data_IF_647463108396
#
_entry.id   IF_647463108396
#
_cell.length_a   1.000
_cell.length_b   1.000
_cell.length_c   1.000
_cell.angle_alpha   90.00
_cell.angle_beta   90.00
_cell.angle_gamma   90.00
#
_symmetry.space_group_name_H-M   'P 1'
#
loop_
_entity.id
_entity.type
_entity.pdbx_description
1 polymer ?
#
# COMPACT_ATOMS: atom_id res chain seq x y z
N UNK A 1 2.43 1.99 16.32
CA UNK A 1 2.22 2.71 15.28
C UNK A 1 0.55 2.92 15.44
N UNK A 2 0.09 4.40 14.80
CA UNK A 2 -1.39 4.74 14.42
C UNK A 2 -1.69 5.15 13.44
N UNK A 3 -2.76 4.66 12.60
CA UNK A 3 -3.15 5.37 11.21
C UNK A 3 -4.19 5.29 10.82
N UNK A 4 -4.93 5.64 9.27
CA UNK A 4 -6.00 5.50 9.00
C UNK A 4 -6.00 4.51 7.52
N UNK A 5 -7.14 3.46 8.20
CA UNK A 5 -7.26 2.48 6.30
C UNK A 5 -7.44 3.54 5.05
N UNK A 6 -6.56 3.45 4.55
CA UNK A 6 -6.80 3.95 3.04
C UNK A 6 -6.90 3.19 1.77
N UNK A 7 -7.66 3.47 1.02
CA UNK A 7 -7.63 2.32 -0.53
C UNK A 7 -6.18 2.82 -0.93
N UNK A 8 -5.89 1.32 -1.58
CA UNK A 8 -4.10 1.34 -2.19
C UNK A 8 -4.85 2.41 -3.98
N UNK A 9 -6.10 2.30 -4.07
CA UNK A 9 -6.56 3.05 -5.27
C UNK A 9 -7.49 4.13 -4.82
N UNK A 10 -7.89 4.95 -5.96
CA UNK A 10 -9.29 5.76 -5.50
C UNK A 10 -9.41 6.39 -7.32
N UNK A 11 -10.17 6.51 -7.78
CA UNK A 11 -10.52 6.98 -8.81
C UNK A 11 -11.82 7.70 -9.30
N UNK A 12 -12.23 8.62 -9.70
CA UNK A 12 -13.34 9.35 -9.99
C UNK A 12 -13.46 9.22 -11.41
N UNK A 13 -14.60 8.48 -11.87
CA UNK A 13 -15.21 7.87 -13.00
C UNK A 13 -15.24 8.94 -13.88
N UNK A 14 -14.93 9.89 -14.80
CA UNK A 14 -15.63 10.84 -15.46
C UNK A 14 -16.23 10.03 -16.92
N UNK A 15 -17.43 11.16 -17.41
CA UNK A 15 -17.83 10.37 -18.73
C UNK A 15 -17.14 11.22 -19.53
N UNK A 16 -16.63 10.52 -20.78
CA UNK A 16 -15.89 10.49 -21.82
C UNK A 16 -16.17 11.35 -23.12
N UNK A 17 -17.29 10.89 -23.17
CA UNK A 17 -18.21 11.22 -24.17
C UNK A 17 -20.33 12.02 -23.72
N UNK A 18 -20.38 12.82 -24.42
CA UNK A 18 -21.85 13.63 -24.13
C UNK A 18 -23.30 12.55 -24.30
N UNK A 19 -24.27 12.67 -23.42
CA UNK A 19 -25.53 12.00 -23.99
C UNK A 19 -26.18 11.74 -22.60
N UNK A 20 -26.99 11.04 -22.63
CA UNK A 20 -28.03 10.48 -21.75
C UNK A 20 -27.96 9.19 -21.22
N UNK A 21 -27.96 8.96 -19.85
CA UNK A 21 -27.49 8.08 -19.20
C UNK A 21 -28.98 7.31 -19.30
N UNK A 22 -29.17 5.97 -20.54
CA UNK A 22 -29.83 5.06 -20.38
C UNK A 22 -30.25 3.71 -19.55
N UNK A 23 -28.99 3.62 -18.88
CA UNK A 23 -28.83 2.19 -17.90
C UNK A 23 -28.11 2.64 -16.91
N UNK A 24 -28.38 2.10 -15.93
CA UNK A 24 -27.54 2.39 -14.78
C UNK A 24 -27.69 0.58 -14.02
N UNK A 25 -26.22 0.21 -13.67
CA UNK A 25 -26.16 -1.26 -13.13
C UNK A 25 -26.83 -0.89 -11.73
N UNK A 26 -27.14 -2.56 -10.87
CA UNK A 26 -27.51 -2.24 -9.84
C UNK A 26 -26.95 -2.28 -8.87
N UNK A 27 -25.40 -2.76 -9.26
CA UNK A 27 -23.86 -2.52 -8.59
C UNK A 27 -24.09 -1.02 -8.58
N UNK A 28 -24.79 -0.19 -9.09
CA UNK A 28 -24.34 1.40 -9.09
C UNK A 28 -24.99 2.27 -8.12
N UNK A 29 -24.54 2.37 -6.84
CA UNK A 29 -25.10 2.75 -5.64
C UNK A 29 -24.33 2.85 -4.25
N UNK A 30 -24.20 3.82 -3.89
CA UNK A 30 -23.23 3.96 -2.63
C UNK A 30 -23.03 2.81 -1.71
N UNK A 31 -21.52 2.23 -1.96
CA UNK A 31 -21.79 1.37 -0.89
C UNK A 31 -22.14 -0.05 -1.39
N UNK A 32 -21.60 0.34 -3.06
CA UNK A 32 -22.07 -1.42 -4.18
C UNK A 32 -20.69 -1.49 -4.39
N UNK A 33 -20.85 -3.00 -4.38
CA UNK A 33 -19.36 -3.33 -5.33
C UNK A 33 -19.65 -4.02 -6.85
N UNK A 34 -18.70 -3.57 -7.52
CA UNK A 34 -18.33 -4.00 -8.88
C UNK A 34 -16.96 -4.70 -8.86
N UNK A 35 -17.16 -5.48 -9.65
CA UNK A 35 -15.73 -6.21 -10.32
C UNK A 35 -15.12 -5.39 -11.67
N UNK A 36 -13.99 -5.49 -11.58
CA UNK A 36 -13.28 -5.18 -13.09
C UNK A 36 -13.64 -4.94 -14.30
N UNK A 37 -14.29 -4.45 -14.88
CA UNK A 37 -14.88 -4.79 -16.50
C UNK A 37 -16.20 -4.90 -16.21
N UNK A 38 -17.08 -4.58 -15.39
CA UNK A 38 -18.77 -4.93 -14.93
C UNK A 38 -19.59 -3.68 -15.65
N UNK A 39 -19.82 -3.54 -16.18
CA UNK A 39 -21.06 -2.26 -16.65
C UNK A 39 -21.68 -1.11 -15.72
N UNK A 40 -20.84 -0.22 -15.24
CA UNK A 40 -21.72 0.63 -14.24
C UNK A 40 -22.90 1.47 -14.72
N UNK A 41 -22.51 2.00 -15.99
CA UNK A 41 -23.65 2.95 -16.72
C UNK A 41 -23.62 2.95 -18.27
N UNK A 42 -24.68 2.93 -18.87
CA UNK A 42 -24.79 3.41 -20.39
C UNK A 42 -25.26 4.69 -20.39
N UNK A 43 -24.50 5.43 -21.20
CA UNK A 43 -25.05 6.61 -22.13
C UNK A 43 -25.31 6.17 -23.53
N UNK A 44 -26.37 7.12 -23.97
CA UNK A 44 -27.58 6.99 -25.26
C UNK A 44 -26.18 6.52 -26.83
N UNK A 45 -26.36 5.02 -26.96
CA UNK A 45 -25.41 5.04 -28.29
C UNK A 45 -25.85 5.38 -29.59
N UNK A 46 -27.33 5.90 -29.50
CA UNK A 46 -27.76 6.04 -31.01
C UNK A 46 -27.01 6.67 -31.78
N UNK A 47 -26.67 7.92 -31.56
CA UNK A 47 -25.95 8.88 -32.47
C UNK A 47 -24.75 8.53 -32.70
N UNK A 48 -23.67 7.60 -31.64
CA UNK A 48 -22.20 7.09 -31.91
C UNK A 48 -22.56 6.11 -33.08
N UNK A 49 -23.44 5.34 -33.11
CA UNK A 49 -24.26 3.78 -33.77
C UNK A 49 -24.20 4.50 -35.20
N UNK A 50 -25.21 5.50 -35.37
CA UNK A 50 -25.07 6.32 -36.67
C UNK A 50 -23.70 7.08 -37.37
N UNK A 51 -23.30 7.38 -36.52
CA UNK A 51 -21.44 7.99 -36.78
C UNK A 51 -20.83 6.74 -37.24
N UNK A 52 -21.04 5.42 -36.60
CA UNK A 52 -19.81 4.83 -36.78
C UNK A 52 -20.31 3.91 -38.29
N UNK A 53 -21.58 3.85 -38.35
CA UNK A 53 -22.49 3.48 -39.75
C UNK A 53 -21.84 4.52 -41.14
N UNK A 54 -21.68 5.84 -40.44
CA UNK A 54 -21.37 6.86 -41.65
C UNK A 54 -19.49 6.86 -41.72
N UNK A 55 -19.13 6.00 -41.10
CA UNK A 55 -17.49 6.07 -41.21
C UNK A 55 -17.54 5.20 -41.90
N UNK A 56 -18.05 3.94 -41.90
CA UNK A 56 -17.82 2.40 -42.50
C UNK A 56 -18.07 3.10 -44.25
N UNK A 57 -19.01 3.52 -44.22
CA UNK A 57 -19.49 3.76 -45.74
C UNK A 57 -18.54 4.67 -46.39
N UNK A 58 -17.70 5.73 -45.57
CA UNK A 58 -16.37 7.20 -45.90
C UNK A 58 -15.54 6.00 -46.31
N UNK A 59 -15.39 5.15 -45.40
CA UNK A 59 -14.07 4.01 -45.55
C UNK A 59 -14.32 3.09 -46.91
N UNK A 60 -15.31 2.40 -46.79
CA UNK A 60 -15.73 1.49 -48.67
C UNK A 60 -16.17 2.64 -49.56
N UNK A 61 -16.21 3.64 -49.54
CA UNK A 61 -16.03 4.71 -50.75
C UNK A 61 -14.67 4.91 -50.97
N UNK A 62 -13.13 5.63 -50.16
CA UNK A 62 -12.09 5.22 -50.17
C UNK A 62 -11.29 4.62 -50.44
N UNK A 63 -11.76 3.00 -50.38
CA UNK A 63 -11.12 1.77 -50.90
C UNK A 63 -11.41 1.36 -52.08
N UNK A 64 -12.56 1.95 -52.42
CA UNK A 64 -13.10 1.84 -54.17
C UNK A 64 -12.44 2.71 -55.02
N UNK A 65 -11.98 4.06 -54.07
CA UNK A 65 -11.54 4.95 -55.12
C UNK A 65 -10.13 4.68 -55.71
N UNK A 66 -9.37 4.29 -54.26
CA UNK A 66 -8.19 3.59 -54.16
C UNK A 66 -7.94 2.74 -55.38
N UNK A 67 -8.69 1.63 -55.29
CA UNK A 67 -8.93 0.41 -56.54
C UNK A 67 -8.98 0.66 -57.35
N UNK A 68 -10.00 1.79 -58.10
CA UNK A 68 -10.32 2.75 -59.29
C UNK A 68 -8.82 3.39 -59.57
N UNK A 69 -7.92 3.96 -58.97
CA UNK A 69 -6.59 4.39 -59.20
C UNK A 69 -5.98 3.82 -59.69
N UNK A 70 -6.04 2.66 -58.61
CA UNK A 70 -4.76 1.55 -59.02
C UNK A 70 -5.15 0.91 -60.23
N UNK A 71 -6.26 0.62 -61.08
CA UNK A 71 -6.50 0.48 -61.95
C UNK A 71 -6.17 1.44 -63.32
N UNK A 72 -6.44 2.63 -63.34
CA UNK A 72 -5.81 3.44 -63.96
C UNK A 72 -4.33 4.15 -63.91
N UNK A 73 -3.83 3.59 -63.19
CA UNK A 73 -2.43 3.91 -63.01
C UNK A 73 -1.89 2.64 -63.49
N UNK A 74 -2.39 1.68 -63.66
CA UNK A 74 -2.17 0.20 -64.00
C UNK A 74 -2.26 0.45 -65.37
N UNK A 75 -3.11 0.50 -66.11
CA UNK A 75 -3.35 1.43 -67.60
C UNK A 75 -2.28 1.85 -68.14
N UNK A 76 -2.67 3.37 -67.25
CA UNK A 76 -1.08 4.35 -67.88
C UNK A 76 0.27 3.65 -67.71
N UNK A 77 0.53 2.85 -66.81
CA UNK A 77 1.91 2.25 -66.73
C UNK A 77 2.26 1.37 -68.10
N UNK A 78 0.77 0.54 -68.37
CA UNK A 78 0.87 -0.34 -69.72
C UNK A 78 1.38 0.52 -70.89
N UNK A 79 0.95 1.89 -71.22
CA UNK A 79 0.71 2.84 -71.78
C UNK A 79 2.21 3.16 -71.90
N UNK A 80 3.07 3.96 -70.73
CA UNK A 80 3.67 4.50 -70.64
C UNK A 80 4.97 3.43 -71.50
N UNK A 81 5.37 2.26 -71.51
CA UNK A 81 6.12 1.12 -71.98
C UNK A 81 5.73 1.19 -73.07
N UNK A 82 4.94 1.14 -74.15
CA UNK A 82 4.95 1.62 -75.63
C UNK A 82 5.16 2.78 -76.03
N UNK A 83 5.79 3.66 -75.21
CA UNK A 83 6.03 4.81 -75.86
C UNK A 83 7.83 4.23 -76.32
N UNK A 84 8.38 5.37 -77.17
CA UNK A 84 9.73 4.99 -77.73
C UNK A 84 10.58 5.91 -76.34
N UNK A 85 11.89 5.06 -76.65
CA UNK A 85 12.45 5.54 -75.34
C UNK A 85 13.24 6.70 -75.67
N UNK A 86 13.18 7.68 -76.77
CA UNK A 86 13.96 8.39 -77.03
C UNK A 86 13.88 9.91 -77.15
N UNK A 87 12.67 10.08 -75.98
CA UNK A 87 12.06 11.36 -75.76
C UNK A 87 12.75 11.84 -74.22
N UNK A 88 13.71 13.03 -73.94
CA UNK A 88 13.96 13.65 -72.77
C UNK A 88 12.97 13.84 -71.97
N UNK A 89 12.12 13.36 -70.94
CA UNK A 89 11.04 13.64 -70.03
C UNK A 89 11.39 13.96 -68.81
N UNK A 90 10.92 14.52 -68.03
CA UNK A 90 11.37 15.29 -66.66
C UNK A 90 10.63 13.54 -66.03
N UNK A 91 11.74 13.49 -65.06
CA UNK A 91 11.11 12.72 -63.89
C UNK A 91 9.88 12.80 -63.17
N UNK A 92 8.89 14.03 -62.91
CA UNK A 92 7.60 15.16 -62.85
C UNK A 92 6.75 14.91 -63.61
N UNK A 93 7.47 14.86 -65.04
CA UNK A 93 6.14 14.16 -66.48
C UNK A 93 5.83 12.62 -66.09
N UNK A 94 6.87 11.98 -65.74
CA UNK A 94 6.68 10.62 -65.40
C UNK A 94 6.00 10.42 -64.51
N UNK A 95 6.25 11.01 -63.59
CA UNK A 95 5.44 10.81 -62.29
C UNK A 95 3.67 10.92 -62.88
N UNK A 96 3.87 12.39 -62.97
CA UNK A 96 2.61 12.47 -63.33
C UNK A 96 1.81 11.74 -64.26
N UNK A 97 2.40 11.32 -65.24
CA UNK A 97 1.70 10.62 -66.48
C UNK A 97 1.56 8.88 -65.96
N UNK A 98 1.94 9.03 -64.87
CA UNK A 98 1.85 7.61 -64.23
C UNK A 98 1.01 7.23 -63.03
N UNK A 99 0.48 8.65 -63.12
CA UNK A 99 -0.93 9.31 -61.32
C UNK A 99 -0.04 9.07 -60.56
N UNK A 100 1.03 8.97 -59.78
CA UNK A 100 1.29 8.42 -58.71
C UNK A 100 0.75 9.85 -57.89
N UNK A 101 1.24 11.56 -57.99
CA UNK A 101 0.20 12.06 -56.99
C UNK A 101 -1.36 11.86 -56.68
N UNK A 102 -1.87 11.02 -57.80
CA UNK A 102 -3.00 10.79 -57.10
C UNK A 102 -3.39 9.40 -56.72
N UNK A 103 -2.71 8.39 -57.04
CA UNK A 103 -2.40 7.31 -56.06
C UNK A 103 -2.06 7.59 -54.64
N UNK A 104 -1.03 8.62 -54.47
CA UNK A 104 -0.35 8.99 -53.41
C UNK A 104 -1.99 9.59 -52.63
N UNK A 105 -2.75 10.17 -53.23
CA UNK A 105 -4.22 11.32 -52.57
C UNK A 105 -5.18 10.12 -52.50
N UNK A 106 -5.57 9.02 -53.14
CA UNK A 106 -6.69 7.89 -52.55
C UNK A 106 -5.78 7.69 -51.54
N UNK A 107 -4.40 7.37 -51.21
CA UNK A 107 -4.16 6.34 -50.40
C UNK A 107 -4.43 7.24 -48.76
N UNK A 108 -3.91 8.09 -49.23
CA UNK A 108 -4.47 9.57 -47.92
C UNK A 108 -5.47 9.34 -47.67
N UNK A 109 -5.89 9.43 -48.70
CA UNK A 109 -7.83 9.60 -48.19
C UNK A 109 -8.30 8.04 -47.56
N UNK A 110 -7.48 7.17 -47.91
CA UNK A 110 -7.85 5.87 -47.02
C UNK A 110 -7.96 5.93 -45.97
N UNK A 111 -6.24 6.59 -45.20
CA UNK A 111 -5.63 6.17 -44.04
C UNK A 111 -6.86 7.24 -43.51
N UNK A 112 -7.18 8.49 -43.97
CA UNK A 112 -7.98 9.54 -43.09
C UNK A 112 -9.37 9.07 -42.58
N UNK A 113 -10.03 7.98 -43.75
CA UNK A 113 -11.37 7.23 -43.23
C UNK A 113 -11.28 6.33 -42.28
N UNK A 114 -10.15 5.35 -42.53
CA UNK A 114 -9.72 4.58 -41.29
C UNK A 114 -9.45 5.06 -40.24
N UNK A 115 -9.24 6.16 -39.80
CA UNK A 115 -9.22 6.74 -38.87
C UNK A 115 -10.23 7.24 -37.92
N UNK A 116 -11.04 8.09 -39.19
CA UNK A 116 -12.22 8.40 -38.45
C UNK A 116 -13.10 7.30 -38.39
N UNK A 117 -12.88 6.18 -38.99
CA UNK A 117 -13.92 4.73 -38.38
C UNK A 117 -13.61 4.47 -36.81
N UNK A 118 -12.24 4.57 -36.73
CA UNK A 118 -11.45 4.01 -35.14
C UNK A 118 -12.14 5.17 -34.13
N UNK A 119 -11.69 6.23 -34.23
CA UNK A 119 -12.23 7.62 -33.76
C UNK A 119 -14.03 7.27 -33.44
N UNK A 120 -14.57 6.92 -34.78
CA UNK A 120 -16.40 6.32 -34.11
C UNK A 120 -16.42 5.30 -33.55
N UNK A 121 -15.66 4.04 -33.74
CA UNK A 121 -15.62 3.20 -32.53
C UNK A 121 -15.11 3.34 -31.33
N UNK A 122 -14.00 4.33 -31.00
CA UNK A 122 -13.80 4.06 -29.85
C UNK A 122 -14.76 5.54 -28.99
N UNK A 123 -15.56 6.19 -30.07
CA UNK A 123 -16.85 7.08 -29.39
C UNK A 123 -17.72 6.48 -28.72
N UNK A 124 -18.03 5.06 -29.67
CA UNK A 124 -19.26 4.53 -29.38
C UNK A 124 -18.54 3.47 -27.88
N UNK A 125 -17.88 2.89 -28.32
CA UNK A 125 -17.04 2.48 -26.69
C UNK A 125 -17.29 3.04 -25.16
N UNK A 126 -16.63 3.82 -25.38
CA UNK A 126 -16.91 5.10 -24.32
C UNK A 126 -18.18 5.54 -23.54
N UNK A 127 -19.37 5.31 -24.87
CA UNK A 127 -20.91 5.04 -24.07
C UNK A 127 -20.87 4.35 -22.91
N UNK A 128 -19.99 3.41 -23.04
CA UNK A 128 -20.45 1.85 -22.03
C UNK A 128 -19.17 2.05 -21.07
N UNK A 129 -19.67 2.39 -19.82
CA UNK A 129 -18.47 3.09 -18.79
C UNK A 129 -18.52 1.74 -17.75
N UNK A 130 -17.46 1.18 -17.65
CA UNK A 130 -17.16 0.46 -16.78
C UNK A 130 -16.32 0.62 -15.57
N UNK A 131 -16.06 -0.30 -14.87
CA UNK A 131 -15.40 -0.58 -12.73
C UNK A 131 -13.91 -0.83 -14.06
N UNK A 132 -12.71 0.15 -13.73
CA UNK A 132 -11.29 -0.32 -14.00
C UNK A 132 -10.84 -1.00 -12.96
N UNK A 133 -11.34 -1.70 -11.77
CA UNK A 133 -10.97 -2.56 -11.42
C UNK A 133 -12.03 -2.96 -10.35
N UNK A 134 -11.98 -4.55 -9.60
CA UNK A 134 -12.47 -4.48 -8.07
C UNK A 134 -12.52 -3.43 -7.52
N UNK A 135 -14.10 -2.66 -7.27
CA UNK A 135 -14.02 -1.01 -6.28
C UNK A 135 -15.79 -1.52 -5.94
N UNK A 136 -15.18 -0.34 -4.61
CA UNK A 136 -16.18 0.08 -3.76
C UNK A 136 -17.15 1.45 -4.17
N UNK A 137 -18.28 1.47 -4.57
CA UNK A 137 -18.68 3.06 -4.83
C UNK A 137 -18.73 3.34 -3.85
N UNK A 138 -18.02 5.03 -3.49
CA UNK A 138 -17.80 5.69 -2.53
C UNK A 138 -19.09 6.68 -2.64
N UNK A 139 -19.45 7.47 -3.82
CA UNK A 139 -19.85 8.35 -4.15
C UNK A 139 -20.36 8.42 -5.36
N UNK A 140 -21.92 8.58 -5.48
CA UNK A 140 -22.41 8.42 -6.66
C UNK A 140 -22.73 9.96 -7.27
N UNK A 141 -22.68 10.24 -8.48
CA UNK A 141 -22.74 11.68 -8.92
C UNK A 141 -23.84 12.02 -9.99
N UNK A 142 -24.24 10.94 -10.71
CA UNK A 142 -25.08 10.86 -11.64
C UNK A 142 -25.95 9.76 -11.74
N UNK A 143 -27.45 9.90 -12.04
CA UNK A 143 -28.39 8.95 -12.45
C UNK A 143 -29.28 8.91 -13.70
N UNK A 144 -29.59 7.86 -13.82
CA UNK A 144 -30.69 7.63 -15.01
C UNK A 144 -31.33 8.81 -15.73
N UNK A 145 -31.41 8.64 -16.91
CA UNK A 145 -32.22 9.49 -16.99
C UNK A 145 -31.36 11.00 -17.31
N UNK A 146 -30.10 11.21 -16.95
CA UNK A 146 -29.91 12.37 -16.33
C UNK A 146 -28.51 12.70 -18.00
N UNK A 147 -28.91 13.93 -18.21
CA UNK A 147 -27.60 14.68 -19.50
C UNK A 147 -26.32 14.17 -18.79
N UNK A 148 -25.34 13.90 -19.50
CA UNK A 148 -24.08 14.21 -18.86
C UNK A 148 -22.86 14.98 -19.99
N UNK A 149 -21.94 15.46 -19.95
CA UNK A 149 -21.11 15.93 -20.90
C UNK A 149 -19.65 14.96 -20.79
N UNK A 150 -18.92 15.55 -21.52
CA UNK A 150 -17.45 14.97 -21.64
C UNK A 150 -16.87 15.66 -20.37
N UNK A 151 -16.26 15.05 -19.04
CA UNK A 151 -15.68 15.48 -18.59
C UNK A 151 -16.57 16.41 -17.16
N UNK A 152 -18.07 15.26 -17.28
CA UNK A 152 -18.76 15.18 -16.04
C UNK A 152 -18.25 14.26 -14.83
N UNK A 153 -17.85 14.41 -13.60
CA UNK A 153 -18.28 13.24 -13.05
C UNK A 153 -19.23 12.56 -12.54
N UNK A 154 -18.91 10.74 -12.74
CA UNK A 154 -19.71 10.35 -12.55
C UNK A 154 -20.07 9.18 -11.34
N UNK A 155 -19.04 9.13 -10.51
CA UNK A 155 -18.62 8.64 -9.39
C UNK A 155 -17.27 8.16 -8.81
N UNK A 156 -17.37 8.36 -7.29
CA UNK A 156 -15.84 7.99 -7.47
C UNK A 156 -15.80 6.48 -6.84
N UNK A 157 -14.67 6.11 -7.34
CA UNK A 157 -14.33 4.16 -6.71
C UNK A 157 -13.25 4.20 -5.91
N UNK A 158 -13.27 2.87 -4.72
CA UNK A 158 -11.79 2.69 -4.09
C UNK A 158 -11.88 1.18 -4.96
N UNK A 159 -10.45 1.03 -4.98
CA UNK A 159 -10.13 -0.51 -4.60
C UNK A 159 -10.51 -1.15 -3.20
N UNK A 160 -10.95 -2.34 -4.00
CA UNK A 160 -11.40 -3.15 -2.38
C UNK A 160 -10.07 -4.11 -2.49
N UNK A 161 -9.44 -4.57 -3.66
CA UNK A 161 -8.31 -5.67 -3.35
C UNK A 161 -7.58 -5.65 -2.07
N UNK A 162 -6.99 -4.26 -2.37
CA UNK A 162 -5.85 -3.66 -1.59
C UNK A 162 -6.17 -2.21 -0.59
N UNK A 163 -5.93 -2.49 0.82
CA UNK A 163 -6.03 -1.19 1.28
C UNK A 163 -4.28 -1.11 2.02
N UNK A 164 -4.44 0.50 2.39
CA UNK A 164 -2.97 0.54 2.65
C UNK A 164 -3.34 1.52 4.44
N UNK A 165 -2.20 1.29 5.09
CA UNK A 165 -2.38 2.28 6.81
C UNK A 165 -0.73 3.23 6.56
N UNK A 166 -0.89 4.26 6.73
CA UNK A 166 0.01 4.86 6.72
C UNK A 166 0.86 5.16 8.10
N UNK A 167 1.45 4.62 8.93
CA UNK A 167 2.01 5.07 9.71
C UNK A 167 3.02 5.46 9.84
N UNK A 168 3.06 6.66 11.16
CA UNK A 168 4.39 7.88 11.29
C UNK A 168 5.32 6.27 12.44
N UNK A 169 6.59 6.69 11.74
CA UNK A 169 7.69 6.13 12.93
C UNK A 169 8.71 7.28 13.20
N UNK A 170 8.63 7.57 14.73
CA UNK A 170 9.60 8.31 15.08
C UNK A 170 11.05 7.89 14.44
N UNK A 171 11.92 8.70 14.41
CA UNK A 171 13.44 8.56 13.73
C UNK A 171 13.92 7.54 14.98
N UNK A 172 13.35 7.86 16.03
CA UNK A 172 14.64 6.84 17.35
C UNK A 172 14.16 5.46 17.65
N UNK A 173 12.78 4.91 16.32
CA UNK A 173 12.63 3.93 16.40
C UNK A 173 13.15 3.14 15.08
N UNK A 174 13.85 4.00 14.34
CA UNK A 174 13.93 3.00 12.85
C UNK A 174 15.09 2.04 12.92
N UNK A 175 15.77 1.91 14.44
CA UNK A 175 17.06 0.97 13.56
C UNK A 175 16.61 -0.30 14.78
N UNK A 176 15.37 -0.35 15.40
CA UNK A 176 14.67 -1.46 15.43
C UNK A 176 14.00 -1.85 14.50
N UNK A 177 13.63 -1.87 13.80
CA UNK A 177 12.67 -2.02 12.42
C UNK A 177 13.77 -2.69 11.47
N UNK A 178 12.86 -3.71 10.82
CA UNK A 178 13.46 -4.00 9.34
C UNK A 178 12.51 -3.71 8.30
N UNK A 179 12.96 -2.29 7.45
CA UNK A 179 12.73 -1.58 6.74
C UNK A 179 12.94 -2.14 5.77
N UNK A 180 12.24 -2.07 4.41
CA UNK A 180 12.42 -2.12 3.23
C UNK A 180 13.43 -1.63 2.48
N UNK A 181 14.21 -1.90 1.49
CA UNK A 181 14.89 -0.96 0.93
C UNK A 181 13.82 -0.39 0.52
N UNK A 182 14.75 1.49 -0.14
CA UNK A 182 14.39 3.15 -1.01
C UNK A 182 14.14 2.15 -2.25
N UNK A 183 14.35 1.26 -2.91
CA UNK A 183 13.97 0.72 -4.24
C UNK A 183 13.41 -0.79 -4.18
N UNK A 184 13.18 -1.26 -3.17
CA UNK A 184 12.99 -2.87 -3.07
C UNK A 184 11.40 -2.98 -2.34
N UNK A 185 10.71 -3.87 -3.00
CA UNK A 185 9.75 -4.34 -2.89
C UNK A 185 10.10 -5.46 -2.29
N UNK A 186 11.13 -5.79 -1.19
CA UNK A 186 11.14 -7.09 0.09
C UNK A 186 10.23 -6.88 0.78
N UNK A 187 9.72 -8.00 1.53
CA UNK A 187 8.97 -8.33 2.47
C UNK A 187 9.08 -7.75 3.65
N UNK A 188 8.76 -6.43 3.57
CA UNK A 188 8.91 -6.26 5.25
C UNK A 188 8.24 -6.67 6.43
N UNK A 189 8.77 -6.63 7.48
CA UNK A 189 8.07 -7.29 8.56
C UNK A 189 6.51 -7.37 8.50
N UNK A 190 5.96 -8.56 9.60
CA UNK A 190 4.47 -8.56 9.43
C UNK A 190 3.92 -7.17 10.48
N UNK A 191 2.83 -6.38 10.44
CA UNK A 191 2.44 -6.36 11.07
C UNK A 191 1.43 -6.34 11.87
N UNK A 192 0.96 -6.65 12.87
CA UNK A 192 -0.78 -7.10 13.48
C UNK A 192 -1.70 -5.13 14.03
N UNK A 193 -2.22 -4.98 12.62
CA UNK A 193 -3.24 -4.23 13.12
C UNK A 193 -4.59 -4.49 14.33
N UNK A 194 -4.72 -3.58 14.99
CA UNK A 194 -6.19 -3.92 15.80
C UNK A 194 -6.66 -2.28 15.81
N UNK A 195 -7.85 -2.53 16.24
CA UNK A 195 -9.07 -1.78 16.58
C UNK A 195 -10.08 -2.08 17.38
N UNK A 196 -10.32 -1.85 18.16
CA UNK A 196 -12.13 -2.12 18.92
C UNK A 196 -13.17 -1.80 17.95
N UNK A 197 -13.94 -2.74 17.33
CA UNK A 197 -15.28 -2.50 16.90
C UNK A 197 -16.45 -3.45 17.78
N UNK A 198 -16.76 -2.39 17.97
CA UNK A 198 -18.51 -2.11 18.78
C UNK A 198 -17.84 -3.57 20.53
N UNK A 199 -16.52 -2.82 20.77
CA UNK A 199 -16.46 -3.67 22.14
C UNK A 199 -15.68 -4.45 22.24
N UNK A 200 -15.08 -5.17 20.53
CA UNK A 200 -13.97 -6.61 20.70
C UNK A 200 -12.92 -6.06 19.52
N UNK A 201 -11.63 -5.96 20.46
CA UNK A 201 -10.82 -6.02 19.87
C UNK A 201 -10.54 -6.85 18.60
N UNK A 202 -10.56 -6.66 17.10
CA UNK A 202 -10.05 -7.26 15.89
C UNK A 202 -9.04 -7.00 15.71
N UNK A 203 -8.24 -7.96 15.03
CA UNK A 203 -7.05 -7.92 14.55
C UNK A 203 -7.20 -8.42 12.83
N UNK A 204 -6.24 -8.04 12.33
CA UNK A 204 -5.62 -7.85 10.80
C UNK A 204 -4.24 -8.27 10.82
N UNK A 205 -3.69 -8.94 9.63
CA UNK A 205 -2.34 -9.24 9.84
C UNK A 205 -2.01 -8.65 8.08
N UNK A 206 -1.26 -7.60 8.52
CA UNK A 206 -0.95 -6.45 7.13
C UNK A 206 0.66 -6.48 6.96
N UNK A 207 1.47 -5.90 5.69
CA UNK A 207 3.11 -6.26 5.79
C UNK A 207 3.31 -5.18 5.64
N UNK A 208 4.87 -4.43 6.06
CA UNK A 208 5.36 -3.45 5.67
C UNK A 208 5.86 -3.72 4.06
N UNK A 209 5.32 -2.41 3.28
CA UNK A 209 5.19 -2.48 2.07
C UNK A 209 6.63 -1.68 1.41
N UNK A 210 6.23 -0.53 1.97
CA UNK A 210 7.42 0.35 1.28
C UNK A 210 7.43 1.91 2.80
N UNK A 211 8.88 2.52 2.64
CA UNK A 211 8.34 3.64 3.18
C UNK A 211 8.75 4.98 1.88
N UNK A 212 8.18 6.22 2.62
CA UNK A 212 7.95 7.40 1.91
C UNK A 212 9.42 7.58 1.47
N UNK A 213 10.74 7.32 2.17
CA UNK A 213 11.63 8.18 2.02
C UNK A 213 11.80 9.05 2.18
N UNK A 214 11.27 10.12 2.76
CA UNK A 214 11.40 11.57 3.13
C UNK A 214 10.96 11.64 4.79
N UNK A 215 11.50 12.50 5.50
CA UNK A 215 11.03 12.46 7.17
C UNK A 215 9.80 13.92 7.01
N UNK A 216 9.02 13.94 7.65
CA UNK A 216 8.20 14.72 8.14
C UNK A 216 8.60 15.57 8.88
N UNK A 217 8.84 17.14 8.56
CA UNK A 217 9.70 17.89 9.25
C UNK A 217 8.66 18.24 10.96
N UNK A 218 7.68 17.91 11.22
CA UNK A 218 6.92 18.53 11.54
C UNK A 218 6.81 17.44 12.92
N UNK A 219 6.54 16.15 12.72
CA UNK A 219 6.72 14.89 13.62
C UNK A 219 8.07 14.36 13.13
N UNK A 220 8.94 14.71 12.95
CA UNK A 220 10.25 14.03 12.40
C UNK A 220 9.98 12.61 12.30
N UNK A 221 8.76 12.35 11.88
CA UNK A 221 8.90 10.59 11.84
C UNK A 221 8.79 10.58 10.43
N UNK A 222 9.41 9.20 9.96
CA UNK A 222 9.35 8.36 8.54
C UNK A 222 7.99 7.79 8.09
N UNK A 223 7.25 8.03 7.22
CA UNK A 223 6.13 7.14 6.81
C UNK A 223 6.39 6.60 6.49
N UNK A 224 5.82 5.09 6.92
CA UNK A 224 5.57 3.64 6.48
C UNK A 224 4.52 3.20 5.95
N UNK A 225 4.82 2.35 4.91
CA UNK A 225 3.72 2.34 4.37
C UNK A 225 2.88 0.85 4.48
N UNK A 226 2.01 0.13 5.60
CA UNK A 226 1.59 -1.13 5.58
C UNK A 226 0.16 -1.49 4.34
N UNK A 227 0.44 -2.64 3.87
CA UNK A 227 -0.29 -3.72 3.00
C UNK A 227 -1.04 -3.99 3.84
N UNK A 228 -2.40 -4.16 3.13
CA UNK A 228 -3.49 -5.32 3.95
C UNK A 228 -4.20 -5.58 2.51
N UNK A 229 -3.98 -7.28 1.82
CA UNK A 229 -4.67 -7.72 1.13
C UNK A 229 -6.25 -8.04 1.65
N UNK A 230 -6.99 -7.76 0.57
CA UNK A 230 -8.37 -8.65 0.85
C UNK A 230 -9.03 -7.59 2.20
N UNK A 231 -9.49 -6.52 2.40
CA UNK A 231 -9.68 -5.87 3.03
C UNK A 231 -11.04 -5.93 3.91
N UNK A 232 -11.74 -6.32 2.90
CA UNK A 232 -13.31 -6.64 2.73
C UNK A 232 -13.73 -7.62 3.33
N UNK A 233 -12.59 -8.84 2.92
CA UNK A 233 -12.75 -10.37 3.00
C UNK A 233 -13.47 -11.18 2.35
N UNK A 234 -13.84 -10.38 1.06
CA UNK A 234 -14.35 -10.70 -0.34
C UNK A 234 -13.65 -12.29 -0.61
N UNK A 235 -12.82 -12.66 -0.27
CA UNK A 235 -12.01 -14.00 -1.04
C UNK A 235 -11.84 -14.58 0.23
N UNK A 236 -12.33 -14.59 1.33
CA UNK A 236 -12.25 -15.38 2.35
C UNK A 236 -13.57 -15.09 3.40
N UNK A 237 -14.42 -16.29 3.15
CA UNK A 237 -15.42 -16.19 4.45
C UNK A 237 -15.37 -16.47 5.45
N UNK A 238 -15.69 -15.43 6.33
CA UNK A 238 -15.64 -15.73 8.04
C UNK A 238 -14.66 -14.60 8.44
N UNK A 239 -13.90 -13.85 7.66
CA UNK A 239 -12.72 -12.60 7.81
C UNK A 239 -13.95 -11.34 8.36
N UNK A 240 -13.47 -10.46 9.88
CA UNK A 240 -13.73 -9.36 9.67
C UNK A 240 -13.57 -8.00 8.45
N UNK A 241 -14.68 -7.83 8.31
CA UNK A 241 -13.81 -6.49 7.22
C UNK A 241 -13.60 -5.26 7.69
N UNK A 242 -12.39 -5.07 7.50
CA UNK A 242 -11.67 -3.49 7.78
C UNK A 242 -11.68 -2.44 6.71
N UNK A 243 -12.71 -1.81 7.06
CA UNK A 243 -13.67 -0.92 6.57
C UNK A 243 -12.74 0.65 6.18
N UNK A 244 -12.60 0.91 4.79
CA UNK A 244 -11.77 1.81 4.36
C UNK A 244 -12.34 3.21 5.48
N UNK A 245 -11.28 4.14 6.03
CA UNK A 245 -11.69 5.09 6.62
C UNK A 245 -11.41 4.95 7.89
N UNK A 246 -11.10 3.50 8.45
CA UNK A 246 -11.10 2.90 9.96
C UNK A 246 -9.64 3.14 10.76
N UNK A 247 -9.73 3.87 11.73
CA UNK A 247 -8.51 4.56 12.80
C UNK A 247 -7.57 2.56 13.25
N UNK A 248 -6.91 2.94 13.46
CA UNK A 248 -6.18 1.09 13.21
C UNK A 248 -4.93 1.61 14.23
N UNK A 249 -4.65 0.51 15.11
CA UNK A 249 -3.15 0.44 15.63
C UNK A 249 -2.63 -0.52 15.20
N UNK A 250 -1.54 -0.35 15.57
CA UNK A 250 -0.50 -0.93 14.62
C UNK A 250 0.95 -1.90 15.65
N UNK A 251 1.10 -2.77 15.47
CA UNK A 251 2.00 -3.03 16.46
C UNK A 251 3.05 -4.22 15.32
N UNK A 252 4.00 -3.42 15.19
CA UNK A 252 5.46 -3.60 14.09
C UNK A 252 6.38 -4.76 14.49
N UNK A 253 5.93 -5.80 13.92
CA UNK A 253 7.53 -6.79 14.48
C UNK A 253 8.88 -6.25 14.27
N UNK A 254 9.46 -5.79 15.17
CA UNK A 254 11.11 -5.30 15.38
C UNK A 254 12.17 -6.32 14.75
N UNK A 255 13.47 -6.26 14.91
CA UNK A 255 14.53 -6.84 14.62
C UNK A 255 14.79 -7.91 15.93
N UNK A 256 14.84 -9.20 15.93
CA UNK A 256 15.30 -10.12 16.92
C UNK A 256 16.87 -9.54 17.17
N UNK A 257 17.11 -9.29 18.07
CA UNK A 257 18.42 -8.87 19.18
C UNK A 257 19.11 -10.33 20.11
N UNK A 258 19.70 -10.96 19.84
CA UNK A 258 20.56 -11.69 20.72
C UNK A 258 21.69 -11.37 21.39
N UNK A 259 21.70 -11.77 22.48
CA UNK A 259 22.75 -11.47 23.56
C UNK A 259 22.26 -10.08 24.42
N UNK A 260 21.28 -9.95 24.76
CA UNK A 260 20.73 -8.49 25.09
C UNK A 260 20.75 -9.36 26.69
N UNK A 261 21.48 -8.74 27.82
CA UNK A 261 21.31 -8.64 29.42
C UNK A 261 20.12 -7.55 29.65
N UNK A 262 19.03 -8.18 30.30
CA UNK A 262 17.86 -7.37 30.64
C UNK A 262 18.56 -6.85 32.37
N UNK A 263 18.37 -5.60 32.68
CA UNK A 263 18.67 -4.86 34.28
C UNK A 263 17.73 -4.21 34.33
N UNK A 264 17.62 -4.15 35.93
CA UNK A 264 16.90 -2.68 36.21
C UNK A 264 17.10 -1.43 36.09
N UNK A 265 16.80 -0.31 35.69
CA UNK A 265 16.95 0.85 35.30
C UNK A 265 18.02 1.55 36.25
N UNK A 266 17.37 1.42 37.14
CA UNK A 266 18.12 2.00 38.96
C UNK A 266 19.73 1.58 39.12
N UNK A 267 19.94 -0.09 38.26
CA UNK A 267 20.96 -0.24 38.54
C UNK A 267 22.13 0.61 37.25
N UNK A 268 21.72 1.51 36.38
CA UNK A 268 22.38 2.08 35.45
C UNK A 268 22.53 3.41 35.17
N UNK A 269 23.99 4.25 36.17
CA UNK A 269 24.64 5.15 36.20
C UNK A 269 24.81 6.22 35.14
N UNK A 270 24.79 7.50 35.34
CA UNK A 270 25.36 8.45 34.71
C UNK A 270 26.41 7.90 33.68
N UNK A 271 27.14 7.85 32.66
CA UNK A 271 27.68 7.88 31.66
C UNK A 271 27.88 6.03 31.26
N UNK A 272 26.53 5.54 31.51
CA UNK A 272 26.32 4.29 30.85
C UNK A 272 27.18 3.30 31.76
N UNK A 273 27.61 3.34 33.24
CA UNK A 273 28.12 2.87 34.46
C UNK A 273 27.34 1.27 34.79
N UNK A 274 28.12 0.75 35.19
CA UNK A 274 27.17 -0.55 36.28
C UNK A 274 28.30 -0.83 36.89
N UNK A 275 27.70 -1.31 38.09
CA UNK A 275 28.53 -1.72 39.17
C UNK A 275 29.04 -3.68 38.51
N UNK A 276 29.80 -4.05 38.46
CA UNK A 276 30.29 -5.21 38.30
C UNK A 276 31.33 -5.82 39.33
N UNK A 277 30.71 -6.51 40.08
CA UNK A 277 32.14 -7.84 40.95
C UNK A 277 33.05 -8.35 40.77
N UNK A 278 34.63 -8.25 40.52
CA UNK A 278 35.50 -9.13 39.72
C UNK A 278 35.94 -10.18 40.90
N UNK A 279 36.56 -10.99 40.16
CA UNK A 279 36.97 -12.38 41.11
C UNK A 279 37.47 -12.26 42.25
N UNK A 280 38.14 -11.02 42.36
CA UNK A 280 38.80 -10.41 43.88
C UNK A 280 37.79 -9.85 44.73
N UNK A 281 36.47 -10.25 44.65
CA UNK A 281 35.15 -9.69 44.76
C UNK A 281 35.49 -8.28 45.23
N UNK A 282 35.97 -7.41 44.58
CA UNK A 282 35.90 -6.14 44.63
C UNK A 282 34.93 -5.27 43.60
N UNK A 283 34.16 -4.16 44.14
CA UNK A 283 33.41 -3.54 43.00
C UNK A 283 34.01 -2.81 41.66
N UNK A 284 33.75 -3.28 40.25
CA UNK A 284 34.37 -2.23 38.96
C UNK A 284 33.58 -1.49 38.54
N UNK A 285 33.49 -0.12 38.44
CA UNK A 285 32.92 0.51 37.07
C UNK A 285 32.99 -0.20 35.77
N UNK A 286 32.21 -0.25 35.38
CA UNK A 286 31.99 -1.01 33.95
C UNK A 286 31.06 -0.41 32.95
N UNK A 287 31.57 0.05 31.86
CA UNK A 287 30.89 0.73 30.85
C UNK A 287 30.44 -0.25 30.05
N UNK A 288 28.87 0.10 30.01
CA UNK A 288 28.06 -0.74 29.01
C UNK A 288 27.52 0.14 27.68
N UNK A 289 27.29 -0.61 26.87
CA UNK A 289 26.23 -0.20 25.94
C UNK A 289 24.84 -0.55 25.58
N UNK A 290 24.41 0.62 25.85
CA UNK A 290 22.62 0.22 26.46
C UNK A 290 22.11 0.30 24.59
N UNK A 291 21.30 -0.83 23.83
CA UNK A 291 20.33 -0.68 23.28
C UNK A 291 18.90 0.43 23.59
N UNK A 292 18.68 0.20 24.62
CA UNK A 292 17.45 1.16 24.77
C UNK A 292 16.94 0.88 26.21
N UNK A 293 16.46 2.25 26.74
CA UNK A 293 16.26 2.40 28.36
C UNK A 293 15.07 2.81 28.50
N UNK A 294 14.20 2.02 29.17
CA UNK A 294 13.07 1.80 29.28
C UNK A 294 12.48 2.55 30.64
N UNK A 295 11.48 3.16 30.93
CA UNK A 295 10.84 3.14 32.39
C UNK A 295 11.87 2.49 33.73
N UNK A 296 11.57 0.96 33.41
CA UNK A 296 11.79 0.28 34.47
C UNK A 296 12.57 -0.85 34.53
N UNK A 297 13.20 -1.16 32.92
CA UNK A 297 14.08 -1.73 32.43
C UNK A 297 15.08 -1.22 31.62
N UNK A 298 16.97 -1.49 31.58
CA UNK A 298 17.52 -1.07 30.70
C UNK A 298 17.99 -2.34 29.67
N UNK A 299 18.22 -2.42 28.30
CA UNK A 299 18.09 -3.11 27.69
C UNK A 299 20.13 -3.01 27.23
N UNK A 300 20.93 -3.62 27.71
CA UNK A 300 22.69 -3.95 27.41
C UNK A 300 22.58 -4.62 26.65
N UNK A 301 23.80 -4.25 25.36
CA UNK A 301 24.20 -5.17 24.27
C UNK A 301 25.45 -5.57 24.22
N UNK A 302 26.33 -4.33 25.27
CA UNK A 302 27.76 -4.73 25.17
C UNK A 302 28.29 -4.44 26.32
N UNK A 303 29.53 -4.82 26.75
CA UNK A 303 30.19 -4.81 27.89
C UNK A 303 29.97 -5.57 29.24
N UNK A 304 29.08 -6.50 29.00
CA UNK A 304 28.96 -7.42 30.10
C UNK A 304 29.24 -8.73 29.67
N UNK A 305 29.43 -9.77 29.93
CA UNK A 305 29.92 -11.10 29.63
C UNK A 305 28.83 -12.09 30.43
N UNK A 306 28.77 -13.04 29.62
CA UNK A 306 28.20 -14.35 30.57
C UNK A 306 28.82 -14.95 31.72
N UNK A 307 28.27 -14.67 33.22
CA UNK A 307 28.84 -14.92 34.82
C UNK A 307 28.93 -13.58 35.36
N UNK A 308 28.88 -12.65 34.77
CA UNK A 308 29.36 -10.98 35.01
C UNK A 308 28.28 -10.84 36.75
N UNK A 309 28.72 -10.48 37.32
CA UNK A 309 27.98 -10.36 38.76
C UNK A 309 28.06 -8.26 38.78
N UNK A 310 26.41 -8.67 38.22
CA UNK A 310 26.11 -7.19 38.02
C UNK A 310 25.54 -6.81 39.24
N UNK A 311 26.08 -5.42 40.56
CA UNK A 311 25.53 -5.22 41.95
C UNK A 311 24.06 -4.61 41.63
N UNK A 312 22.95 -5.25 41.83
CA UNK A 312 21.34 -4.84 42.53
C UNK A 312 21.35 -3.24 43.26
N UNK A 313 22.29 -3.36 44.07
CA UNK A 313 22.34 -2.40 45.10
C UNK A 313 22.54 -1.24 44.70
N UNK A 314 21.61 -0.11 44.98
CA UNK A 314 22.18 1.62 44.61
C UNK A 314 23.56 1.79 45.56
N UNK A 315 24.54 1.94 45.10
CA UNK A 315 26.07 2.03 45.99
C UNK A 315 26.49 3.59 45.08
N UNK A 316 26.98 4.43 45.79
CA UNK A 316 28.04 5.72 45.73
C UNK A 316 28.78 5.20 45.04
N UNK A 317 29.74 6.21 44.20
CA UNK A 317 30.75 6.48 43.30
C UNK A 317 32.20 6.27 44.32
N UNK A 318 32.34 6.48 45.57
CA UNK A 318 32.98 6.03 46.59
C UNK A 318 33.23 4.57 46.91
N UNK A 319 32.68 3.60 46.68
CA UNK A 319 32.92 1.94 46.58
C UNK A 319 34.02 1.41 45.44
N UNK A 320 34.47 2.04 44.64
CA UNK A 320 35.18 1.80 43.54
C UNK A 320 36.07 1.32 44.01
N UNK A 321 36.54 -0.12 43.91
CA UNK A 321 37.20 -1.19 44.38
C UNK A 321 37.18 -1.48 45.97
N UNK A 322 36.30 -1.42 46.57
CA UNK A 322 35.61 -1.86 47.54
C UNK A 322 35.58 -3.22 47.80
N UNK A 323 36.28 -4.17 49.02
CA UNK A 323 35.86 -5.56 48.70
C UNK A 323 34.18 -6.03 49.49
N UNK A 324 33.59 -6.62 48.67
CA UNK A 324 32.10 -6.97 48.97
C UNK A 324 31.78 -8.40 49.12
N UNK A 325 30.83 -8.84 50.00
CA UNK A 325 29.73 -10.10 50.17
C UNK A 325 28.78 -10.16 49.30
N UNK A 326 28.74 -11.12 48.46
CA UNK A 326 27.54 -11.06 47.75
C UNK A 326 26.45 -12.11 48.63
N UNK A 327 25.73 -11.80 48.99
CA UNK A 327 24.52 -12.21 50.40
C UNK A 327 23.30 -13.41 49.24
N UNK A 328 23.11 -12.56 47.64
CA UNK A 328 22.38 -13.26 46.75
C UNK A 328 22.77 -13.15 45.48
N UNK A 329 22.33 -14.10 44.62
CA UNK A 329 22.69 -13.79 43.30
C UNK A 329 21.30 -14.44 42.55
N UNK A 330 20.60 -13.22 41.92
CA UNK A 330 19.43 -12.98 41.17
C UNK A 330 19.54 -13.40 39.68
N UNK A 331 19.04 -15.00 39.03
CA UNK A 331 19.53 -14.95 37.47
C UNK A 331 18.67 -14.08 36.41
N UNK A 332 19.78 -13.81 35.93
CA UNK A 332 18.89 -12.71 34.77
C UNK A 332 18.08 -12.92 34.12
N UNK A 333 17.50 -14.17 33.85
CA UNK A 333 15.40 -14.68 33.64
C UNK A 333 14.51 -14.45 34.88
N UNK A 334 14.85 -14.38 35.59
CA UNK A 334 13.70 -14.18 36.44
C UNK A 334 13.59 -12.82 36.90
N UNK A 335 14.25 -11.69 36.30
CA UNK A 335 14.07 -10.44 35.98
C UNK A 335 12.96 -9.80 34.99
N UNK A 336 12.98 -11.03 34.28
CA UNK A 336 12.36 -10.90 33.53
C UNK A 336 10.53 -11.37 33.60
N UNK A 337 10.34 -11.92 34.09
CA UNK A 337 9.49 -12.79 34.56
C UNK A 337 7.84 -11.39 35.12
N UNK A 338 8.26 -10.17 35.46
CA UNK A 338 7.36 -9.38 36.21
C UNK A 338 6.65 -8.03 35.48
N UNK A 339 6.86 -8.23 34.05
CA UNK A 339 6.38 -6.88 33.54
C UNK A 339 5.86 -7.70 31.57
N UNK A 340 5.31 -8.92 31.37
CA UNK A 340 4.34 -8.46 30.77
C UNK A 340 2.58 -9.31 31.03
N UNK A 341 1.79 -8.53 30.77
CA UNK A 341 0.31 -8.93 30.57
C UNK A 341 0.29 -9.71 29.47
N UNK A 342 0.38 -11.09 29.28
CA UNK A 342 0.14 -11.91 28.52
C UNK A 342 -1.42 -12.02 28.08
N UNK A 343 -2.21 -11.61 27.28
CA UNK A 343 -3.37 -12.06 26.64
C UNK A 343 -3.88 -13.37 26.48
N UNK A 344 -4.31 -13.80 27.49
CA UNK A 344 -4.80 -15.16 26.86
C UNK A 344 -4.44 -16.63 27.12
N UNK A 345 -4.55 -16.67 28.70
CA UNK A 345 -4.65 -18.57 29.44
C UNK A 345 -5.45 -18.48 30.54
N UNK A 346 -6.68 -18.15 30.47
CA UNK A 346 -7.07 -18.63 31.82
C UNK A 346 -7.78 -19.94 30.91
N UNK A 347 -7.52 -21.28 31.74
CA UNK A 347 -7.95 -22.45 32.34
C UNK A 347 -7.09 -23.26 33.40
N UNK A 348 -7.59 -23.23 34.39
CA UNK A 348 -8.36 -24.56 35.10
C UNK A 348 -7.04 -25.41 35.55
N UNK A 349 -7.00 -25.14 37.17
CA UNK A 349 -6.58 -26.22 38.22
C UNK A 349 -5.91 -26.00 39.39
N UNK A 350 -7.23 -25.83 40.60
CA UNK A 350 -7.63 -26.84 41.08
C UNK A 350 -6.62 -27.20 42.42
N UNK A 351 -6.33 -27.03 43.59
CA UNK A 351 -5.40 -27.97 44.38
C UNK A 351 -5.11 -27.05 45.94
N UNK A 352 -6.10 -26.90 46.81
CA UNK A 352 -6.17 -26.49 47.85
C UNK A 352 -4.20 -26.45 48.49
N UNK A 353 -3.97 -26.47 49.89
CA UNK A 353 -3.94 -26.46 51.25
C UNK A 353 -3.53 -25.23 51.81
N UNK A 354 -4.19 -24.68 52.63
CA UNK A 354 -3.84 -24.44 54.09
C UNK A 354 -2.88 -24.08 54.39
N UNK A 355 -2.42 -22.80 55.15
CA UNK A 355 -2.29 -22.65 56.91
C UNK A 355 -1.47 -21.11 56.72
N UNK A 356 -2.45 -20.78 57.70
CA UNK A 356 -2.62 -20.61 59.15
C UNK A 356 -1.77 -19.44 59.61
N UNK A 357 -2.38 -17.91 59.87
CA UNK A 357 -2.21 -17.52 61.40
C UNK A 357 -0.49 -16.33 61.11
N UNK A 358 -0.89 -15.27 61.85
CA UNK A 358 -1.28 -14.39 63.05
C UNK A 358 -1.22 -12.74 62.87
N UNK A 359 -2.48 -12.39 63.08
CA UNK A 359 -2.80 -11.19 63.79
C UNK A 359 -1.79 -11.02 65.15
N UNK A 360 -1.78 -9.95 65.17
CA UNK A 360 -1.51 -9.17 66.67
C UNK A 360 -2.77 -7.59 66.49
N UNK A 361 -3.58 -7.64 67.02
CA UNK A 361 -4.26 -6.67 67.51
C UNK A 361 -3.90 -6.05 68.52
N UNK A 362 -3.94 -4.50 68.57
CA UNK A 362 -4.12 -4.13 70.20
C UNK A 362 -4.74 -2.43 69.69
N UNK A 363 -5.65 -1.94 69.60
CA UNK A 363 -6.36 -1.43 70.80
C UNK A 363 -5.66 0.27 70.37
N UNK A 364 -7.07 1.13 70.75
CA UNK A 364 -7.33 2.33 71.83
C UNK A 364 -7.07 3.80 70.47
N UNK A 365 -8.25 4.30 70.22
CA UNK A 365 -9.21 5.36 71.29
C UNK A 365 -8.30 6.59 70.50
N UNK A 366 -9.30 7.70 70.03
CA UNK A 366 -9.34 8.75 69.80
C UNK A 366 -10.49 9.38 69.05
#
# INVERSE_FOLDING_TARGET
>A
AQGTVTPSQETTILAEVKGRIIEVSEAFHVGGFASGGDVLLRIDPRDYQTRLLHAQAALETAESALVQEKGRAEVALREWQKLPKNSQRSQEAMDLYLRKPQLEQAQAQLLAAQADLNTARDNLERTIIRAPYDALIRAKHSDLGQFVGAGTALAELFSVEVAEVRLPIPQSKLDYLQLPGLQGYDKGSSIDLYTDVAGEIKHWTAQLHRTEGVFDERSRALYTVARIDDPYGLRQEGQTPLRIGTFVNANIQGREFSGIVILPRYVLRAGNLVWVVDDSMRLRNRQVSTLRTGTEQVYVTAGLDEGDLVSLTNLDASFAGALVEVRSITPSNLLDANDEPTPGAAQGRGGAETAAAATPASDVAG
#
